data_IF_179082791509
#
_entry.id   IF_179082791509
#
_cell.length_a   1.000
_cell.length_b   1.000
_cell.length_c   1.000
_cell.angle_alpha   90.00
_cell.angle_beta   90.00
_cell.angle_gamma   90.00
#
_symmetry.space_group_name_H-M   'P 1'
#
loop_
_entity.id
_entity.type
_entity.pdbx_description
1 polymer ?
#
# COMPACT_ATOMS: atom_id res chain seq x y z
N UNK A 1 12.19 0.18 38.70
CA UNK A 1 11.14 0.76 38.72
C UNK A 1 12.08 1.47 37.35
N UNK A 2 13.12 1.28 36.87
CA UNK A 2 13.73 2.25 35.45
C UNK A 2 13.03 1.46 34.62
N UNK A 3 12.85 0.43 34.16
CA UNK A 3 12.73 -0.71 33.07
C UNK A 3 11.58 -0.28 32.95
N UNK A 4 10.45 -0.02 34.08
CA UNK A 4 8.85 0.00 33.48
C UNK A 4 8.70 1.26 32.54
N UNK A 5 9.32 1.92 32.95
CA UNK A 5 8.63 4.07 31.88
C UNK A 5 8.71 3.48 30.39
N UNK A 6 9.92 2.72 29.70
CA UNK A 6 9.95 2.60 28.49
C UNK A 6 8.87 1.55 27.53
N UNK A 7 8.78 -0.19 28.77
CA UNK A 7 7.42 -0.76 28.71
C UNK A 7 6.25 0.11 28.59
N UNK A 8 5.67 0.70 29.33
CA UNK A 8 4.72 1.64 29.56
C UNK A 8 4.44 2.85 28.60
N UNK A 9 5.62 3.25 28.02
CA UNK A 9 4.87 4.02 26.89
C UNK A 9 4.86 3.23 25.59
N UNK A 10 5.63 2.29 25.65
CA UNK A 10 5.46 1.45 24.23
C UNK A 10 4.14 0.98 24.57
N UNK A 11 3.29 0.35 24.96
CA UNK A 11 2.19 -0.20 25.85
C UNK A 11 1.16 0.82 25.46
N UNK A 12 1.00 2.15 25.98
CA UNK A 12 0.28 3.34 25.88
C UNK A 12 0.55 4.20 24.22
N UNK A 13 1.48 3.61 23.64
CA UNK A 13 1.16 4.06 21.77
C UNK A 13 0.60 3.51 20.91
N UNK A 14 0.11 2.08 21.61
CA UNK A 14 -1.16 1.55 20.99
C UNK A 14 -2.35 2.22 20.97
N UNK A 15 -3.30 1.70 20.18
CA UNK A 15 -4.73 2.46 20.02
C UNK A 15 -5.86 2.03 20.75
N UNK A 16 -5.81 0.87 21.05
CA UNK A 16 -6.47 -0.27 21.28
C UNK A 16 -6.30 -0.10 22.59
N UNK A 17 -5.20 0.09 23.24
CA UNK A 17 -4.78 -0.06 24.58
C UNK A 17 -5.03 1.43 25.50
N UNK A 18 -5.10 2.50 24.58
CA UNK A 18 -5.83 3.74 25.00
C UNK A 18 -7.27 4.03 25.07
N UNK A 19 -8.17 3.36 24.40
CA UNK A 19 -9.31 3.16 24.46
C UNK A 19 -9.75 1.64 25.94
N UNK A 20 -9.11 0.94 26.12
CA UNK A 20 -9.02 -0.02 27.32
C UNK A 20 -8.86 1.61 28.37
N UNK A 21 -7.95 1.43 28.42
CA UNK A 21 -7.59 2.73 29.65
C UNK A 21 -8.69 4.03 29.95
N UNK A 22 -9.18 4.09 28.88
CA UNK A 22 -10.24 5.24 28.70
C UNK A 22 -11.70 4.08 29.42
N UNK A 23 -11.74 3.09 29.08
CA UNK A 23 -12.54 1.88 29.60
C UNK A 23 -12.80 1.83 30.87
N UNK A 24 -12.11 1.70 31.43
CA UNK A 24 -11.64 1.28 33.01
C UNK A 24 -11.23 2.46 33.72
N UNK A 25 -11.08 3.74 33.08
CA UNK A 25 -11.76 5.07 33.76
C UNK A 25 -12.47 5.23 33.79
N UNK A 26 -13.41 5.11 32.90
CA UNK A 26 -14.81 5.58 32.95
C UNK A 26 -15.68 4.93 33.46
N UNK A 27 -15.25 3.69 33.74
CA UNK A 27 -16.00 2.47 34.88
C UNK A 27 -16.33 2.76 36.03
N UNK A 28 -14.21 3.13 36.47
CA UNK A 28 -14.70 3.31 37.73
C UNK A 28 -14.79 4.59 38.45
N UNK A 29 -14.65 5.65 37.48
CA UNK A 29 -15.50 6.92 37.49
C UNK A 29 -16.77 6.72 37.71
N UNK A 30 -17.78 6.27 37.04
CA UNK A 30 -19.05 5.57 37.31
C UNK A 30 -19.91 4.89 38.59
N UNK A 31 -18.66 3.69 38.80
CA UNK A 31 -18.87 3.31 40.09
C UNK A 31 -18.57 4.37 41.51
N UNK A 32 -17.35 5.02 41.53
CA UNK A 32 -17.09 5.93 42.55
C UNK A 32 -18.02 7.16 43.08
N UNK A 33 -18.98 7.47 41.26
CA UNK A 33 -20.23 8.14 41.34
C UNK A 33 -20.93 7.81 42.00
N UNK A 34 -21.34 6.53 41.49
CA UNK A 34 -22.25 5.77 41.98
C UNK A 34 -22.16 5.49 43.81
N UNK A 35 -20.77 5.11 44.28
CA UNK A 35 -20.75 5.10 45.98
C UNK A 35 -20.88 6.28 46.51
N UNK A 36 -20.53 7.66 46.32
CA UNK A 36 -20.40 8.74 46.55
C UNK A 36 -21.60 9.74 46.83
N UNK A 37 -22.43 9.37 45.41
CA UNK A 37 -23.94 10.21 45.32
C UNK A 37 -25.28 9.55 45.64
N UNK A 38 -25.20 8.43 47.06
CA UNK A 38 -26.31 7.59 46.93
C UNK A 38 -27.50 7.95 47.28
N UNK A 39 -27.67 9.26 47.66
CA UNK A 39 -29.15 9.86 47.72
C UNK A 39 -29.59 10.75 46.68
N UNK A 40 -28.42 11.70 46.48
CA UNK A 40 -29.67 12.85 45.76
C UNK A 40 -29.50 13.20 44.04
N UNK A 41 -28.76 12.00 43.74
CA UNK A 41 -28.25 13.23 42.28
C UNK A 41 -28.24 11.12 41.27
N UNK A 42 -28.58 9.98 41.92
CA UNK A 42 -28.53 8.67 40.72
C UNK A 42 -28.55 9.13 39.28
N UNK A 43 -29.22 10.12 38.52
CA UNK A 43 -29.62 9.76 37.31
C UNK A 43 -28.30 10.36 37.07
N UNK A 44 -27.81 10.98 37.03
CA UNK A 44 -25.74 10.96 36.84
C UNK A 44 -25.15 9.77 36.71
N UNK A 45 -24.97 9.20 37.81
CA UNK A 45 -24.39 8.19 37.74
C UNK A 45 -25.11 6.81 36.95
N UNK A 46 -26.08 6.84 36.51
CA UNK A 46 -27.12 6.30 35.56
C UNK A 46 -26.43 6.21 33.83
N UNK A 47 -26.60 7.63 33.55
CA UNK A 47 -25.71 8.42 32.36
C UNK A 47 -24.32 8.08 32.23
N UNK A 48 -23.18 8.14 33.36
CA UNK A 48 -21.66 7.71 33.84
C UNK A 48 -21.80 6.03 33.41
N UNK A 49 -22.70 5.46 34.12
CA UNK A 49 -22.84 3.73 33.33
C UNK A 49 -23.51 3.85 31.59
N UNK A 50 -24.12 4.37 31.60
CA UNK A 50 -24.71 4.30 29.99
C UNK A 50 -23.41 4.81 29.25
N UNK A 51 -22.61 5.99 29.33
CA UNK A 51 -21.12 6.33 28.61
C UNK A 51 -20.18 4.91 28.86
N UNK A 52 -20.68 4.70 29.52
CA UNK A 52 -19.55 3.33 30.19
C UNK A 52 -19.65 2.45 28.83
N UNK A 53 -21.18 1.51 29.23
CA UNK A 53 -21.73 0.29 28.04
C UNK A 53 -20.96 0.99 26.62
N UNK A 54 -21.32 2.27 26.39
CA UNK A 54 -20.85 2.93 24.97
C UNK A 54 -19.23 2.64 24.68
N UNK A 55 -18.75 2.68 25.64
CA UNK A 55 -17.31 2.21 25.16
C UNK A 55 -16.71 0.94 25.60
N UNK A 56 -17.28 0.36 26.17
CA UNK A 56 -17.43 -1.38 26.12
C UNK A 56 -17.97 -2.06 25.22
N UNK A 57 -19.01 -1.25 24.48
CA UNK A 57 -19.20 -1.76 23.11
C UNK A 57 -18.14 -1.51 21.93
N UNK A 58 -17.85 -0.33 21.85
CA UNK A 58 -16.75 -0.09 20.86
C UNK A 58 -15.28 -1.30 21.44
N UNK A 59 -14.96 -1.54 22.47
CA UNK A 59 -13.48 -2.46 23.14
C UNK A 59 -14.27 -3.73 22.59
N UNK A 60 -15.64 -4.21 22.63
CA UNK A 60 -16.30 -5.60 21.80
C UNK A 60 -15.91 -5.20 20.32
N UNK A 61 -15.78 -4.92 19.31
CA UNK A 61 -15.61 -4.66 18.27
C UNK A 61 -14.03 -4.93 18.06
N UNK A 62 -13.05 -4.94 19.09
CA UNK A 62 -11.86 -5.82 18.43
C UNK A 62 -11.73 -6.97 18.62
N UNK A 63 -12.92 -7.92 18.73
CA UNK A 63 -13.11 -9.19 18.58
C UNK A 63 -13.76 -9.63 16.86
N UNK A 64 -13.88 -8.88 16.03
CA UNK A 64 -14.13 -9.09 15.17
C UNK A 64 -12.86 -8.39 14.15
N UNK A 65 -11.39 -7.98 15.15
CA UNK A 65 -10.18 -7.72 13.93
C UNK A 65 -9.68 -9.07 13.97
N UNK A 66 -10.01 -10.20 14.59
CA UNK A 66 -9.44 -11.20 14.25
C UNK A 66 -10.24 -12.38 13.03
N UNK A 67 -11.58 -11.70 12.88
CA UNK A 67 -12.28 -12.24 11.59
C UNK A 67 -11.64 -11.91 10.30
N UNK A 68 -11.32 -13.00 9.42
CA UNK A 68 -10.98 -12.39 8.25
C UNK A 68 -11.41 -11.48 7.22
N UNK A 69 -12.43 -11.44 7.10
CA UNK A 69 -13.15 -10.97 6.13
C UNK A 69 -13.68 -9.36 6.96
N UNK A 70 -13.35 -9.11 8.35
CA UNK A 70 -14.01 -7.73 8.79
C UNK A 70 -12.43 -7.09 9.35
N UNK A 71 -11.23 -7.76 9.45
CA UNK A 71 -10.10 -7.16 9.81
C UNK A 71 -9.75 -6.33 9.03
N UNK A 72 -9.32 -6.64 7.73
CA UNK A 72 -9.60 -5.46 6.57
C UNK A 72 -10.18 -4.12 6.61
N UNK A 73 -11.25 -4.73 6.71
CA UNK A 73 -11.71 -3.22 6.44
C UNK A 73 -12.25 -2.27 7.80
N UNK A 74 -11.95 -2.75 9.33
CA UNK A 74 -11.62 -2.05 10.46
C UNK A 74 -10.30 -1.33 10.52
N UNK A 75 -9.06 -1.77 9.26
CA UNK A 75 -7.80 -0.61 8.84
C UNK A 75 -8.06 0.03 8.19
N UNK A 76 -9.14 0.14 6.89
CA UNK A 76 -9.77 0.83 6.16
C UNK A 76 -10.89 1.77 6.70
N UNK A 77 -11.67 1.42 7.89
CA UNK A 77 -11.92 2.70 8.89
C UNK A 77 -11.53 3.39 9.24
N UNK A 78 -10.31 2.89 9.92
CA UNK A 78 -9.24 3.65 10.68
C UNK A 78 -8.42 4.15 10.00
N UNK A 79 -7.69 4.01 8.71
CA UNK A 79 -7.61 4.71 8.08
C UNK A 79 -8.30 5.88 7.37
N UNK A 80 -9.46 5.66 7.31
CA UNK A 80 -10.50 7.12 6.48
C UNK A 80 -11.07 7.88 7.85
N UNK A 81 -10.99 7.87 8.81
CA UNK A 81 -11.30 8.17 9.79
C UNK A 81 -10.19 9.50 9.91
N UNK A 82 -9.12 9.00 9.42
CA UNK A 82 -8.19 10.78 9.22
C UNK A 82 -8.23 11.15 8.49
N UNK A 83 -9.09 11.01 7.34
CA UNK A 83 -9.16 11.76 6.50
C UNK A 83 -11.14 12.69 6.92
N UNK A 84 -11.52 11.97 7.13
CA UNK A 84 -12.83 12.53 7.67
C UNK A 84 -12.94 13.32 8.49
N UNK A 85 -11.59 13.30 9.74
CA UNK A 85 -11.66 14.56 10.92
C UNK A 85 -11.38 15.93 10.17
N UNK A 86 -10.53 16.00 9.00
CA UNK A 86 -10.82 17.52 8.10
C UNK A 86 -11.86 17.69 7.41
N UNK A 87 -12.63 17.00 6.89
CA UNK A 87 -13.85 16.71 6.03
C UNK A 87 -14.76 17.49 7.47
N UNK A 88 -14.70 17.12 8.51
CA UNK A 88 -15.67 17.55 9.48
C UNK A 88 -15.00 19.17 10.29
N UNK A 89 -13.82 19.30 10.31
CA UNK A 89 -13.46 20.48 10.55
C UNK A 89 -14.24 21.82 9.31
N UNK A 90 -14.41 21.27 8.28
CA UNK A 90 -15.19 21.92 7.47
C UNK A 90 -16.39 22.01 7.21
N UNK A 91 -17.23 21.02 7.87
CA UNK A 91 -18.55 21.01 7.88
C UNK A 91 -19.17 21.89 9.21
N UNK A 92 -18.47 21.60 10.15
CA UNK A 92 -18.54 22.26 11.65
C UNK A 92 -18.39 23.84 11.23
N UNK A 93 -17.75 24.38 10.34
CA UNK A 93 -17.16 25.77 9.95
C UNK A 93 -18.73 26.48 9.47
N UNK A 94 -18.96 25.21 8.02
CA UNK A 94 -20.49 25.83 7.52
C UNK A 94 -21.61 25.45 8.38
N UNK A 95 -21.82 24.96 9.47
CA UNK A 95 -22.36 24.51 10.29
C UNK A 95 -22.73 25.76 11.48
N UNK A 96 -21.87 26.06 11.94
CA UNK A 96 -21.69 27.60 12.63
C UNK A 96 -21.65 28.45 11.68
N UNK A 97 -21.13 28.83 10.41
CA UNK A 97 -21.57 30.21 9.95
C UNK A 97 -22.73 30.19 9.73
N UNK A 98 -23.31 28.76 8.56
CA UNK A 98 -25.13 29.18 8.90
C UNK A 98 -25.71 29.49 10.13
N UNK A 99 -25.73 28.46 10.86
CA UNK A 99 -26.04 28.32 12.20
C UNK A 99 -26.18 30.01 13.11
N UNK A 100 -25.10 30.91 13.33
CA UNK A 100 -25.09 32.02 13.84
C UNK A 100 -25.85 33.28 12.71
N UNK A 101 -25.72 32.83 11.57
CA UNK A 101 -26.79 33.67 10.57
C UNK A 101 -28.13 33.57 10.92
N UNK A 102 -28.34 32.23 10.77
CA UNK A 102 -29.79 31.74 10.92
C UNK A 102 -30.65 32.56 12.33
N UNK A 103 -29.70 31.99 13.48
CA UNK A 103 -30.29 32.38 14.65
C UNK A 103 -30.25 34.09 14.99
N UNK A 104 -28.88 35.02 14.34
CA UNK A 104 -29.55 36.34 14.51
C UNK A 104 -30.51 37.02 13.40
N UNK A 105 -30.63 36.22 12.36
CA UNK A 105 -32.48 36.54 11.24
C UNK A 105 -33.49 35.46 12.30
N UNK A 106 -33.71 35.08 12.61
CA UNK A 106 -34.70 34.12 13.43
C UNK A 106 -35.25 35.26 14.74
N UNK A 107 -34.18 35.18 15.54
CA UNK A 107 -34.38 35.64 16.84
C UNK A 107 -33.28 37.28 17.16
N UNK A 108 -33.81 38.53 16.53
CA UNK A 108 -32.85 39.32 16.72
C UNK A 108 -32.60 39.42 18.09
N UNK A 109 -33.25 39.27 18.81
CA UNK A 109 -33.41 40.19 20.66
C UNK A 109 -32.83 38.97 21.48
N UNK A 110 -32.00 38.31 21.28
CA UNK A 110 -32.07 37.21 22.05
C UNK A 110 -31.29 37.80 23.20
N UNK A 111 -31.66 37.35 24.05
CA UNK A 111 -30.46 37.25 25.61
C UNK A 111 -29.17 36.52 25.62
N UNK A 112 -28.11 36.45 25.93
CA UNK A 112 -27.09 35.39 26.05
C UNK A 112 -27.12 34.21 26.80
N UNK A 113 -27.95 33.56 26.64
CA UNK A 113 -27.81 31.81 27.14
C UNK A 113 -27.18 30.85 27.05
N UNK A 114 -27.10 29.91 27.19
CA UNK A 114 -26.65 28.75 27.15
C UNK A 114 -27.23 27.84 26.39
N UNK A 115 -28.78 28.21 25.89
CA UNK A 115 -29.60 27.88 24.83
C UNK A 115 -29.73 28.28 23.35
N UNK A 116 -28.58 29.26 23.38
CA UNK A 116 -28.11 29.83 22.10
C UNK A 116 -26.62 29.03 21.40
N UNK A 117 -25.98 28.92 22.22
CA UNK A 117 -25.06 27.81 21.35
C UNK A 117 -25.75 27.03 20.98
N UNK A 118 -26.85 26.17 21.50
CA UNK A 118 -27.34 24.56 21.05
C UNK A 118 -28.23 25.42 19.76
N UNK A 119 -28.88 26.11 20.19
CA UNK A 119 -30.03 26.68 18.95
C UNK A 119 -28.92 26.90 17.25
N UNK A 120 -27.78 27.44 17.56
CA UNK A 120 -26.81 27.97 16.74
C UNK A 120 -26.35 26.65 15.73
N UNK A 121 -25.97 25.59 16.82
CA UNK A 121 -25.84 24.29 16.20
C UNK A 121 -26.54 22.97 16.00
N UNK A 122 -27.90 22.71 16.86
CA UNK A 122 -28.18 22.07 16.89
C UNK A 122 -29.31 21.98 15.35
N UNK A 123 -29.76 22.76 14.98
CA UNK A 123 -31.09 23.24 13.97
C UNK A 123 -30.36 22.77 12.86
N UNK A 124 -29.02 23.83 12.39
CA UNK A 124 -28.17 23.47 11.12
C UNK A 124 -28.08 22.12 11.02
N UNK A 125 -27.26 21.27 12.25
CA UNK A 125 -26.82 19.98 11.89
C UNK A 125 -27.98 18.82 11.65
N UNK A 126 -29.50 19.11 11.84
CA UNK A 126 -30.62 18.16 12.11
C UNK A 126 -30.90 18.60 9.94
N UNK A 127 -30.90 19.66 9.97
CA UNK A 127 -31.32 20.00 8.26
C UNK A 127 -30.37 19.22 7.54
N UNK A 128 -28.88 19.01 7.50
CA UNK A 128 -28.36 18.37 6.91
C UNK A 128 -29.15 16.95 6.25
N UNK A 129 -29.44 16.27 7.65
CA UNK A 129 -29.86 15.01 7.55
C UNK A 129 -30.93 14.97 7.04
N UNK A 130 -32.35 16.33 6.38
CA UNK A 130 -33.22 16.37 6.54
C UNK A 130 -34.26 17.07 6.70
N UNK A 131 -34.17 16.88 8.09
CA UNK A 131 -35.03 17.93 8.99
C UNK A 131 -35.07 19.28 8.69
N UNK A 132 -36.47 19.35 7.79
CA UNK A 132 -35.84 21.09 7.59
C UNK A 132 -36.32 21.96 8.45
N UNK A 133 -37.37 22.06 9.74
CA UNK A 133 -38.04 22.21 10.39
C UNK A 133 -38.77 23.64 9.37
N UNK A 134 -39.37 23.44 8.56
CA UNK A 134 -39.82 24.12 7.90
C UNK A 134 -41.45 25.31 8.74
N UNK A 135 -41.70 24.98 9.97
CA UNK A 135 -42.41 25.72 10.38
C UNK A 135 -41.73 27.20 11.06
N UNK A 136 -40.57 27.48 11.01
CA UNK A 136 -39.85 28.46 11.35
C UNK A 136 -39.51 29.49 10.27
N UNK A 137 -39.80 28.88 9.11
CA UNK A 137 -39.56 29.77 7.69
C UNK A 137 -40.74 30.31 7.62
N UNK A 138 -40.92 31.73 7.70
CA UNK A 138 -41.88 32.06 7.03
C UNK A 138 -41.68 32.85 5.77
N UNK A 139 -42.20 33.96 5.41
CA UNK A 139 -41.94 34.33 3.89
C UNK A 139 -40.20 35.12 3.41
N UNK A 140 -40.09 34.86 2.49
CA UNK A 140 -39.20 35.27 1.62
C UNK A 140 -37.05 34.95 1.88
N UNK A 141 -36.54 36.11 2.30
CA UNK A 141 -35.16 35.39 1.95
C UNK A 141 -34.26 34.31 3.19
N UNK A 142 -35.39 33.58 4.11
CA UNK A 142 -35.20 32.71 4.93
C UNK A 142 -35.22 31.70 4.00
N UNK A 143 -36.04 31.24 3.10
CA UNK A 143 -36.07 29.63 2.12
C UNK A 143 -34.69 30.16 1.13
N UNK A 144 -34.73 31.06 0.82
CA UNK A 144 -33.29 31.01 0.11
C UNK A 144 -32.04 31.09 1.03
N UNK A 145 -31.97 31.35 1.96
CA UNK A 145 -30.31 31.19 3.13
C UNK A 145 -30.70 29.40 3.11
N UNK A 146 -31.52 28.83 3.42
CA UNK A 146 -31.85 27.13 3.59
C UNK A 146 -31.58 26.44 2.47
N UNK A 147 -32.30 27.22 1.48
CA UNK A 147 -31.87 26.26 0.02
C UNK A 147 -30.44 26.61 -0.49
N UNK A 148 -29.49 27.60 0.11
CA UNK A 148 -28.26 27.86 -0.42
C UNK A 148 -27.35 26.77 0.14
N UNK A 149 -27.87 26.89 2.04
CA UNK A 149 -27.41 25.98 2.74
C UNK A 149 -27.46 24.52 2.28
N UNK A 150 -28.53 24.23 2.13
CA UNK A 150 -29.04 23.05 1.49
C UNK A 150 -28.09 22.26 0.12
N UNK A 151 -28.23 23.40 -0.84
CA UNK A 151 -26.80 22.59 -2.31
C UNK A 151 -25.64 23.15 -1.36
N UNK A 152 -25.10 23.93 -0.31
CA UNK A 152 -23.46 23.66 0.24
C UNK A 152 -23.83 22.40 0.76
N UNK A 153 -24.11 21.78 1.40
CA UNK A 153 -24.33 20.70 2.59
C UNK A 153 -24.57 19.73 1.73
N UNK A 154 -25.63 19.44 1.36
CA UNK A 154 -26.06 18.19 0.73
C UNK A 154 -25.85 17.68 -0.49
N UNK A 155 -25.72 18.65 -1.45
CA UNK A 155 -25.27 18.29 -2.62
C UNK A 155 -23.64 18.59 -2.92
N UNK A 156 -23.15 19.84 -2.35
CA UNK A 156 -21.40 19.83 -2.50
C UNK A 156 -20.88 19.01 -1.68
N UNK A 157 -21.27 19.28 -0.37
CA UNK A 157 -19.81 19.15 0.94
C UNK A 157 -20.35 17.40 1.13
N UNK A 158 -21.64 16.61 1.03
CA UNK A 158 -21.70 15.65 1.10
C UNK A 158 -21.32 14.74 -0.19
N UNK A 159 -21.41 15.03 -1.30
CA UNK A 159 -20.51 14.15 -2.87
C UNK A 159 -19.33 14.53 -2.82
N UNK A 160 -18.94 15.38 -2.00
CA UNK A 160 -17.19 15.32 -1.90
C UNK A 160 -16.84 14.67 -1.02
N UNK A 161 -17.67 14.65 0.52
CA UNK A 161 -17.63 13.30 1.34
C UNK A 161 -17.17 11.85 0.63
N UNK A 162 -18.30 11.55 0.04
CA UNK A 162 -18.24 10.41 -0.52
C UNK A 162 -16.69 10.27 -1.64
N UNK A 163 -16.57 11.15 -2.59
CA UNK A 163 -15.87 10.99 -3.20
C UNK A 163 -14.33 11.13 -2.74
N UNK A 164 -13.96 11.62 -1.27
CA UNK A 164 -12.81 11.64 -0.01
C UNK A 164 -12.70 10.23 -0.22
N UNK A 165 -13.97 9.85 0.68
CA UNK A 165 -14.20 8.21 1.07
C UNK A 165 -14.28 6.75 -0.21
N UNK A 166 -14.47 7.37 -1.61
CA UNK A 166 -14.21 6.47 -2.36
C UNK A 166 -12.52 6.30 -2.80
N UNK A 167 -11.91 7.52 -3.11
CA UNK A 167 -10.59 7.63 -3.40
C UNK A 167 -9.56 6.92 -2.25
N UNK A 168 -10.20 7.08 -0.98
CA UNK A 168 -9.40 6.73 0.38
C UNK A 168 -9.00 5.81 0.42
N UNK A 169 -10.91 4.80 -0.14
CA UNK A 169 -10.96 3.37 -0.12
C UNK A 169 -10.08 2.87 -1.07
N UNK A 170 -10.28 3.07 -1.96
CA UNK A 170 -9.34 2.49 -3.57
C UNK A 170 -8.06 2.26 -2.62
N UNK A 171 -7.16 3.35 -2.63
CA UNK A 171 -5.80 3.66 -2.21
C UNK A 171 -5.65 3.07 -1.06
N UNK A 172 -6.42 2.61 0.40
CA UNK A 172 -6.14 1.92 1.66
C UNK A 172 -6.35 0.28 1.11
N UNK A 173 -7.15 0.02 0.27
CA UNK A 173 -7.67 -1.36 0.30
C UNK A 173 -6.87 -2.00 -0.71
N UNK A 174 -5.47 -1.94 -1.04
CA UNK A 174 -4.25 -2.05 -1.87
C UNK A 174 -3.75 -2.79 -1.20
N UNK A 175 -3.34 -2.07 0.28
CA UNK A 175 -2.56 -2.43 1.41
C UNK A 175 -3.45 -2.84 2.63
N UNK A 176 -4.50 -2.49 3.06
CA UNK A 176 -5.29 -3.37 3.83
C UNK A 176 -5.13 -4.28 4.97
N UNK A 177 -4.98 -5.64 3.62
CA UNK A 177 -4.68 -6.81 3.98
C UNK A 177 -3.14 -7.26 4.69
N UNK A 178 -2.40 -6.68 4.35
CA UNK A 178 -1.12 -6.42 4.28
C UNK A 178 -0.42 -5.62 5.72
N UNK A 179 -1.45 -4.83 6.22
CA UNK A 179 -1.32 -4.11 7.52
C UNK A 179 -2.35 -4.56 8.23
N UNK A 180 -3.46 -5.78 8.21
CA UNK A 180 -3.93 -6.46 8.82
C UNK A 180 -3.10 -7.87 9.28
N UNK A 181 -2.33 -8.08 8.25
CA UNK A 181 -1.66 -9.30 8.54
C UNK A 181 -0.38 -9.10 9.86
N UNK A 182 -0.18 -7.79 9.54
CA UNK A 182 1.05 -7.42 10.16
C UNK A 182 0.32 -7.07 11.66
N UNK A 183 -0.67 -6.50 11.97
CA UNK A 183 -1.32 -6.17 13.23
C UNK A 183 -1.49 -7.33 13.66
N UNK A 184 -2.40 -7.84 12.89
CA UNK A 184 -2.95 -9.78 13.63
C UNK A 184 -1.80 -10.33 13.99
N UNK A 185 -0.46 -10.19 13.63
CA UNK A 185 0.24 -11.03 14.29
C UNK A 185 1.04 -10.66 15.52
N UNK A 186 0.47 -9.44 15.67
CA UNK A 186 0.84 -8.95 17.14
C UNK A 186 0.09 -9.56 18.02
N UNK A 187 -1.47 -9.19 17.68
CA UNK A 187 -2.68 -9.97 18.10
C UNK A 187 -2.52 -11.31 18.73
N UNK A 188 -2.18 -12.30 17.57
CA UNK A 188 -1.63 -13.57 18.12
C UNK A 188 -0.36 -13.94 19.00
N UNK A 189 1.01 -12.89 18.85
CA UNK A 189 1.97 -12.76 19.77
C UNK A 189 1.26 -12.85 21.11
N UNK A 190 0.50 -11.87 21.35
CA UNK A 190 -0.46 -11.61 22.75
C UNK A 190 -0.66 -12.69 23.66
N UNK A 191 -1.93 -13.03 22.80
CA UNK A 191 -2.85 -14.06 22.92
C UNK A 191 -2.03 -15.28 23.11
N UNK A 192 -0.60 -15.54 22.55
CA UNK A 192 -0.32 -16.94 22.68
C UNK A 192 -0.19 -17.02 23.74
N UNK A 193 0.45 -16.74 24.91
CA UNK A 193 0.67 -17.15 26.13
C UNK A 193 -0.42 -16.84 27.19
N UNK A 194 -1.42 -16.31 27.09
CA UNK A 194 -2.64 -15.92 27.62
C UNK A 194 -3.28 -17.51 28.04
N UNK A 195 -3.86 -17.68 29.22
CA UNK A 195 -4.70 -18.63 29.60
C UNK A 195 -5.84 -18.73 29.14
N UNK A 196 -6.39 -20.12 28.27
CA UNK A 196 -7.64 -20.33 27.72
C UNK A 196 -8.91 -19.73 28.30
N UNK A 197 -8.80 -19.30 29.66
CA UNK A 197 -10.22 -18.75 30.65
C UNK A 197 -10.61 -17.15 30.87
N UNK A 198 -11.13 -16.30 30.26
CA UNK A 198 -10.79 -14.97 30.19
C UNK A 198 -10.68 -14.37 31.48
N UNK A 199 -11.96 -15.01 32.03
CA UNK A 199 -12.02 -13.73 33.32
C UNK A 199 -11.43 -14.75 34.48
N UNK A 200 -11.87 -15.86 34.78
CA UNK A 200 -10.95 -16.83 35.75
C UNK A 200 -9.25 -16.94 35.80
N UNK A 201 -9.23 -17.23 34.17
CA UNK A 201 -7.70 -17.75 34.22
C UNK A 201 -6.62 -16.10 34.01
N UNK A 202 -7.21 -14.97 34.11
CA UNK A 202 -6.57 -13.88 34.74
C UNK A 202 -6.27 -13.60 35.79
N UNK A 203 -7.69 -14.48 36.95
CA UNK A 203 -7.24 -13.74 38.08
C UNK A 203 -6.10 -14.82 38.80
N UNK A 204 -6.43 -15.95 38.09
CA UNK A 204 -5.59 -17.05 38.44
C UNK A 204 -3.86 -16.84 38.55
N UNK A 205 -3.99 -16.19 37.12
CA UNK A 205 -2.25 -15.78 36.53
C UNK A 205 -2.00 -14.56 37.36
N UNK A 206 -2.46 -13.69 37.57
CA UNK A 206 -2.38 -12.35 38.36
C UNK A 206 -2.41 -13.30 39.92
N UNK A 207 -2.45 -14.12 40.61
CA UNK A 207 -2.28 -14.72 41.86
C UNK A 207 -1.43 -15.31 42.20
N UNK A 208 -0.97 -16.33 40.68
CA UNK A 208 0.53 -16.51 40.82
C UNK A 208 1.88 -15.68 40.31
N UNK A 209 1.67 -14.62 39.92
CA UNK A 209 2.79 -13.52 39.55
C UNK A 209 2.86 -13.11 40.87
N UNK A 210 1.96 -12.44 41.92
CA UNK A 210 1.48 -11.75 42.88
C UNK A 210 2.54 -12.95 43.69
N UNK A 211 2.21 -14.25 43.79
CA UNK A 211 2.96 -15.38 44.49
C UNK A 211 4.37 -15.30 43.99
N UNK A 212 4.75 -15.29 42.79
CA UNK A 212 6.01 -15.81 42.06
C UNK A 212 6.97 -14.17 42.45
N UNK A 213 6.30 -13.15 42.37
CA UNK A 213 7.20 -11.97 42.66
C UNK A 213 7.24 -11.56 44.44
N UNK A 214 6.17 -12.09 45.62
CA UNK A 214 6.79 -12.44 46.89
C UNK A 214 7.85 -13.43 47.34
N UNK A 215 8.09 -14.30 46.39
CA UNK A 215 9.16 -15.69 45.86
C UNK A 215 10.30 -15.70 45.35
N UNK A 216 10.70 -15.03 44.02
CA UNK A 216 11.97 -14.45 43.65
C UNK A 216 11.56 -12.79 43.43
N UNK A 217 12.83 -12.25 43.80
CA UNK A 217 13.03 -11.22 43.32
C UNK A 217 14.45 -10.91 42.30
N UNK A 218 13.66 -12.06 41.13
CA UNK A 218 14.53 -12.05 40.27
C UNK A 218 13.90 -12.10 38.66
N UNK A 219 14.28 -11.18 38.19
CA UNK A 219 13.70 -10.61 36.25
C UNK A 219 14.24 -11.77 35.73
N UNK A 220 13.03 -12.94 35.95
CA UNK A 220 13.36 -14.06 34.97
C UNK A 220 12.96 -13.18 33.54
N UNK A 221 13.46 -13.38 32.56
CA UNK A 221 13.09 -12.98 31.09
C UNK A 221 11.99 -13.94 31.32
N UNK A 222 10.92 -13.95 30.86
CA UNK A 222 9.89 -15.02 30.37
C UNK A 222 10.36 -15.40 28.83
N UNK A 223 10.80 -16.39 28.56
CA UNK A 223 11.12 -17.48 27.44
C UNK A 223 9.42 -17.32 26.58
N UNK A 224 9.83 -16.49 25.94
CA UNK A 224 8.16 -16.62 25.14
C UNK A 224 8.33 -18.10 24.29
N UNK A 225 7.24 -18.85 24.68
CA UNK A 225 7.25 -20.19 23.96
C UNK A 225 6.80 -20.02 22.65
N UNK A 226 6.79 -18.72 21.81
CA UNK A 226 6.16 -18.87 20.51
C UNK A 226 7.85 -19.17 19.70
N UNK A 227 8.88 -18.98 20.50
CA UNK A 227 10.29 -19.83 19.25
C UNK A 227 9.80 -20.96 19.55
N UNK A 228 9.60 -22.15 19.07
CA UNK A 228 10.00 -23.37 18.52
C UNK A 228 11.43 -23.68 18.64
N UNK A 229 11.93 -24.45 19.47
CA UNK A 229 13.53 -24.92 19.47
C UNK A 229 13.74 -26.02 18.71
N UNK A 230 14.22 -25.75 17.39
CA UNK A 230 14.66 -27.19 17.00
C UNK A 230 16.02 -27.57 17.22
N UNK A 231 15.90 -29.47 17.05
CA UNK A 231 16.91 -30.32 17.60
C UNK A 231 17.96 -30.14 16.05
N UNK A 232 19.30 -30.33 16.38
CA UNK A 232 20.25 -29.79 15.18
C UNK A 232 20.04 -30.22 14.52
N UNK A 233 19.97 -31.36 14.45
CA UNK A 233 19.54 -32.19 13.18
C UNK A 233 18.72 -31.75 12.30
N UNK A 234 17.28 -31.26 12.80
CA UNK A 234 16.07 -30.95 12.38
C UNK A 234 16.79 -29.23 11.98
N UNK A 235 17.38 -28.62 12.64
CA UNK A 235 17.71 -27.44 12.03
C UNK A 235 18.77 -27.09 10.87
N UNK A 236 19.67 -28.45 10.56
CA UNK A 236 20.32 -28.21 9.72
C UNK A 236 19.88 -28.98 8.51
N UNK A 237 18.96 -29.74 8.30
CA UNK A 237 17.85 -29.93 7.24
C UNK A 237 17.03 -28.61 6.70
N UNK A 238 16.46 -27.79 7.89
CA UNK A 238 15.68 -26.74 7.56
C UNK A 238 16.83 -25.71 7.11
N UNK A 239 17.69 -25.51 7.18
CA UNK A 239 18.71 -24.60 6.84
C UNK A 239 19.48 -24.66 5.15
N UNK A 240 19.43 -26.25 5.05
CA UNK A 240 19.50 -26.69 3.46
C UNK A 240 18.33 -26.26 2.94
N UNK A 241 17.14 -27.06 3.30
CA UNK A 241 16.07 -26.41 2.50
C UNK A 241 15.96 -24.99 2.19
N UNK A 242 15.93 -23.75 3.32
CA UNK A 242 16.05 -22.32 2.92
C UNK A 242 17.33 -22.54 2.12
N UNK A 243 18.75 -22.66 2.39
CA UNK A 243 19.57 -22.37 1.03
C UNK A 243 18.73 -22.68 -0.33
N UNK A 244 18.54 -23.80 -0.38
CA UNK A 244 17.91 -24.39 -1.82
C UNK A 244 16.71 -23.67 -2.45
N UNK A 245 15.87 -23.01 -1.66
CA UNK A 245 15.53 -21.97 -1.79
C UNK A 245 15.53 -20.92 -2.23
N UNK A 246 16.06 -20.26 -1.44
CA UNK A 246 17.50 -19.21 -1.70
C UNK A 246 18.18 -19.21 -3.14
N UNK A 247 18.56 -20.19 -3.41
CA UNK A 247 19.29 -20.47 -4.97
C UNK A 247 18.21 -20.39 -5.69
N UNK A 248 16.97 -20.80 -5.60
CA UNK A 248 16.20 -21.14 -6.81
C UNK A 248 15.54 -19.72 -7.20
N UNK A 249 15.37 -18.70 -5.95
CA UNK A 249 15.33 -17.65 -5.88
C UNK A 249 15.65 -16.44 -6.53
N UNK A 250 16.98 -16.76 -6.29
CA UNK A 250 17.98 -15.40 -6.94
C UNK A 250 18.17 -16.40 -8.22
N UNK A 251 18.58 -17.07 -8.52
CA UNK A 251 18.89 -17.70 -10.01
C UNK A 251 17.42 -17.22 -11.03
N UNK A 252 16.11 -17.97 -10.43
CA UNK A 252 15.05 -16.87 -10.91
C UNK A 252 14.89 -15.52 -11.10
N UNK A 253 15.56 -14.86 -10.14
CA UNK A 253 15.42 -12.93 -10.31
C UNK A 253 16.83 -12.47 -10.80
N UNK A 254 17.31 -13.31 -11.36
CA UNK A 254 18.49 -12.98 -12.48
C UNK A 254 18.51 -13.49 -13.74
N UNK A 255 17.21 -14.76 -14.25
CA UNK A 255 16.28 -14.60 -15.13
C UNK A 255 15.75 -13.28 -15.89
N UNK A 256 14.88 -12.99 -14.83
CA UNK A 256 13.85 -11.53 -14.74
C UNK A 256 14.67 -10.79 -14.93
N UNK A 257 15.97 -9.97 -14.62
CA UNK A 257 16.80 -9.45 -14.96
C UNK A 257 17.61 -9.29 -16.19
N UNK A 258 17.77 -10.50 -16.74
CA UNK A 258 18.26 -10.82 -18.17
C UNK A 258 17.44 -10.89 -18.97
N UNK A 259 15.89 -10.94 -18.90
CA UNK A 259 14.75 -10.57 -19.57
C UNK A 259 14.59 -9.36 -20.04
N UNK A 260 15.09 -8.34 -18.83
CA UNK A 260 14.34 -6.76 -18.94
C UNK A 260 15.06 -6.41 -20.27
N UNK A 261 14.29 -5.69 -21.05
CA UNK A 261 14.84 -4.93 -22.20
C UNK A 261 16.39 -4.33 -22.28
N UNK A 262 16.01 -3.45 -20.96
CA UNK A 262 17.21 -2.53 -20.57
C UNK A 262 18.67 -3.26 -20.68
N UNK A 263 18.53 -4.01 -20.18
CA UNK A 263 19.71 -5.31 -19.70
C UNK A 263 20.24 -5.80 -21.22
N UNK A 264 19.20 -6.53 -22.18
CA UNK A 264 19.47 -7.13 -23.47
C UNK A 264 20.09 -6.03 -24.47
N UNK A 265 19.08 -4.50 -24.47
CA UNK A 265 19.74 -3.30 -25.63
C UNK A 265 20.82 -2.83 -24.99
N UNK A 266 21.44 -2.81 -23.51
CA UNK A 266 22.99 -2.31 -22.97
C UNK A 266 23.93 -3.20 -23.12
N UNK A 267 23.20 -4.42 -23.16
CA UNK A 267 24.39 -5.48 -23.56
C UNK A 267 25.01 -5.99 -25.11
N UNK A 268 23.65 -5.65 -26.16
CA UNK A 268 23.83 -5.44 -27.64
C UNK A 268 24.12 -4.04 -27.94
N UNK A 269 24.29 -2.92 -27.35
CA UNK A 269 24.69 -1.50 -28.11
C UNK A 269 26.27 -1.87 -27.33
N UNK A 270 26.68 -2.36 -25.55
CA UNK A 270 28.07 -2.54 -25.72
C UNK A 270 28.84 -3.88 -26.81
N UNK A 271 28.08 -4.23 -27.24
CA UNK A 271 28.95 -5.69 -28.40
C UNK A 271 29.00 -4.73 -29.64
N UNK A 272 28.14 -3.72 -29.82
CA UNK A 272 28.26 -3.02 -31.21
C UNK A 272 29.11 -1.75 -31.03
N UNK A 273 29.40 -1.28 -29.71
CA UNK A 273 30.70 -0.85 -30.13
C UNK A 273 32.30 -1.09 -29.84
N UNK A 274 31.94 -2.02 -29.23
CA UNK A 274 33.27 -3.43 -29.41
C UNK A 274 33.98 -3.50 -30.91
N UNK A 275 32.46 -3.82 -32.02
CA UNK A 275 32.54 -4.09 -33.12
C UNK A 275 32.89 -2.60 -34.26
N UNK A 276 32.46 -1.74 -33.62
CA UNK A 276 33.00 -0.31 -33.96
C UNK A 276 34.24 0.14 -33.81
N UNK A 277 34.85 -0.43 -32.72
CA UNK A 277 36.37 0.06 -32.07
C UNK A 277 37.15 -1.14 -33.20
N UNK A 278 36.49 -2.13 -33.18
CA UNK A 278 37.87 -2.89 -34.30
C UNK A 278 37.53 -2.90 -36.09
N UNK A 279 36.72 -1.64 -35.97
CA UNK A 279 36.33 -1.39 -37.57
C UNK A 279 37.39 -0.27 -37.96
N UNK A 280 37.31 0.83 -36.66
CA UNK A 280 38.25 1.77 -36.83
C UNK A 280 39.79 2.05 -36.76
N UNK A 281 40.27 0.26 -35.98
CA UNK A 281 41.25 -0.09 -35.77
C UNK A 281 41.85 -0.54 -37.48
N UNK A 282 40.72 -1.26 -37.83
CA UNK A 282 41.09 -1.57 -39.22
C UNK A 282 41.02 -0.70 -40.14
N UNK A 283 40.79 0.28 -40.16
CA UNK A 283 40.47 1.28 -41.37
C UNK A 283 42.05 2.17 -40.94
N UNK A 284 42.54 2.06 -39.49
CA UNK A 284 43.67 2.97 -39.14
C UNK A 284 44.74 2.30 -39.91
N UNK A 285 44.72 0.67 -39.85
CA UNK A 285 45.95 -0.01 -40.35
C UNK A 285 45.50 0.03 -42.22
N UNK A 286 44.61 0.22 -42.67
CA UNK A 286 44.44 0.28 -43.68
C UNK A 286 45.10 1.61 -44.84
N UNK A 287 45.06 2.96 -43.92
CA UNK A 287 45.05 4.43 -44.23
C UNK A 287 46.31 4.53 -43.96
N UNK A 288 47.72 3.47 -43.12
CA UNK A 288 48.90 3.74 -43.13
C UNK A 288 49.72 3.20 -44.41
N UNK A 289 49.13 3.07 -45.02
CA UNK A 289 50.02 2.37 -46.31
C UNK A 289 50.39 3.64 -47.32
N UNK A 290 51.21 4.11 -47.48
CA UNK A 290 51.86 5.70 -48.11
C UNK A 290 52.08 5.11 -49.61
N UNK A 291 50.95 5.61 -50.57
CA UNK A 291 51.55 5.90 -51.67
C UNK A 291 52.51 6.21 -52.36
N UNK A 292 53.59 5.81 -53.19
CA UNK A 292 54.51 5.96 -54.32
C UNK A 292 54.07 5.42 -55.53
N UNK A 293 54.27 6.25 -56.62
CA UNK A 293 53.77 6.16 -57.82
C UNK A 293 55.12 6.24 -58.86
N UNK A 294 54.99 5.25 -60.11
CA UNK A 294 55.82 5.16 -61.26
C UNK A 294 56.97 5.30 -61.93
N UNK A 295 57.20 4.85 -62.98
CA UNK A 295 58.54 3.77 -63.37
C UNK A 295 59.57 4.17 -64.10
N UNK A 296 60.52 3.10 -64.56
CA UNK A 296 61.82 3.27 -64.61
C UNK A 296 61.81 3.20 -66.77
N UNK A 297 62.73 3.73 -67.35
CA UNK A 297 63.96 3.37 -68.42
C UNK A 297 64.93 3.03 -68.00
N UNK A 298 65.74 2.07 -68.16
CA UNK A 298 67.10 1.45 -68.40
C UNK A 298 68.26 1.85 -68.46
N UNK A 299 69.00 1.64 -67.50
CA UNK A 299 70.15 0.21 -67.86
C UNK A 299 71.39 0.00 -66.46
N UNK A 300 71.42 -1.34 -66.76
CA UNK A 300 73.12 -1.98 -66.83
C UNK A 300 73.42 -1.67 -64.91
N UNK A 301 73.47 -3.03 -64.78
CA UNK A 301 74.22 -3.96 -63.77
C UNK A 301 74.75 -3.43 -62.20
N UNK A 302 75.22 -4.89 -61.56
CA UNK A 302 75.11 -5.36 -60.45
C UNK A 302 74.32 -5.18 -59.12
N UNK A 303 74.25 -6.30 -58.27
CA UNK A 303 74.14 -6.44 -57.11
C UNK A 303 72.28 -6.67 -56.17
N UNK A 304 72.16 -7.66 -55.70
CA UNK A 304 70.96 -8.09 -54.53
C UNK A 304 69.68 -7.57 -54.92
N UNK A 305 69.09 -8.69 -54.53
CA UNK A 305 67.56 -8.80 -53.58
C UNK A 305 66.60 -8.37 -54.92
N UNK A 306 65.44 -9.18 -55.30
CA UNK A 306 64.01 -8.86 -54.11
C UNK A 306 63.14 -9.82 -55.80
N UNK A 307 62.02 -10.50 -54.53
CA UNK A 307 61.35 -11.41 -55.11
C UNK A 307 59.99 -10.37 -55.41
N UNK A 308 59.77 -10.08 -56.67
CA UNK A 308 58.77 -9.42 -57.37
C UNK A 308 57.25 -9.96 -56.56
N UNK A 309 56.47 -9.50 -55.69
CA UNK A 309 54.80 -10.30 -55.53
C UNK A 309 54.33 -9.20 -55.84
N UNK A 310 53.01 -8.93 -57.01
CA UNK A 310 52.25 -7.95 -57.72
C UNK A 310 51.76 -7.16 -56.98
N UNK A 311 51.57 -5.56 -56.78
CA UNK A 311 50.90 -5.03 -55.51
C UNK A 311 49.19 -4.85 -56.01
N UNK A 312 48.34 -5.65 -57.50
CA UNK A 312 47.18 -5.61 -57.92
C UNK A 312 46.52 -6.86 -57.11
N UNK A 313 46.82 -8.04 -56.43
CA UNK A 313 46.85 -9.13 -55.83
C UNK A 313 46.40 -8.58 -53.81
N UNK A 314 46.57 -7.47 -53.99
CA UNK A 314 46.55 -7.18 -52.13
C UNK A 314 45.10 -6.39 -52.10
N UNK A 315 44.53 -5.37 -53.40
CA UNK A 315 43.71 -4.96 -52.93
C UNK A 315 42.12 -5.65 -53.70
N UNK A 316 42.27 -6.52 -54.65
CA UNK A 316 41.75 -7.49 -55.23
C UNK A 316 41.02 -8.14 -53.60
N UNK A 317 41.89 -8.74 -52.97
CA UNK A 317 41.95 -9.68 -52.02
C UNK A 317 41.12 -8.72 -50.89
N UNK A 318 41.41 -7.44 -50.53
CA UNK A 318 41.28 -6.50 -49.88
C UNK A 318 39.51 -6.63 -49.81
N UNK A 319 39.35 -6.16 -51.37
CA UNK A 319 37.85 -5.67 -51.19
C UNK A 319 37.06 -7.05 -51.81
N UNK A 320 37.78 -7.72 -52.30
CA UNK A 320 36.35 -9.50 -52.17
C UNK A 320 36.62 -9.99 -50.79
N UNK A 321 37.74 -9.47 -49.63
CA UNK A 321 37.07 -9.26 -47.89
C UNK A 321 36.31 -8.63 -47.42
N UNK A 322 36.32 -7.29 -47.65
CA UNK A 322 35.36 -6.41 -47.61
C UNK A 322 34.07 -6.42 -48.21
N UNK A 323 33.84 -7.57 -49.12
CA UNK A 323 32.05 -7.62 -49.76
C UNK A 323 32.09 -8.93 -49.19
N UNK A 324 32.97 -9.82 -48.64
CA UNK A 324 32.63 -10.71 -48.48
C UNK A 324 32.18 -10.56 -46.31
N UNK A 325 32.49 -9.76 -46.44
CA UNK A 325 32.26 -8.97 -44.36
C UNK A 325 30.78 -8.38 -44.67
N UNK A 326 30.70 -7.66 -45.95
CA UNK A 326 29.21 -6.87 -46.07
C UNK A 326 28.26 -7.46 -46.43
N UNK A 327 28.30 -9.12 -47.12
CA UNK A 327 27.49 -10.01 -47.20
C UNK A 327 27.37 -10.73 -45.84
N UNK A 328 28.05 -10.61 -44.74
CA UNK A 328 27.67 -11.19 -44.05
C UNK A 328 27.02 -10.80 -42.82
N UNK A 329 27.25 -9.44 -43.01
CA UNK A 329 26.80 -7.85 -42.45
C UNK A 329 24.99 -7.38 -42.71
N UNK A 330 25.03 -7.78 -44.41
CA UNK A 330 23.39 -8.11 -44.58
C UNK A 330 22.95 -9.34 -44.92
N UNK A 331 23.70 -10.26 -44.47
CA UNK A 331 23.19 -11.49 -44.01
C UNK A 331 22.63 -11.63 -42.14
N UNK A 332 23.51 -11.10 -41.43
CA UNK A 332 23.18 -10.76 -40.07
C UNK A 332 21.78 -9.73 -39.71
N UNK A 333 21.87 -8.57 -40.86
CA UNK A 333 20.83 -8.00 -40.67
C UNK A 333 19.37 -8.27 -41.35
N UNK A 334 19.75 -9.72 -42.40
CA UNK A 334 18.28 -9.88 -42.79
C UNK A 334 18.05 -11.44 -41.54
N UNK A 335 18.51 -12.00 -41.26
CA UNK A 335 18.79 -12.68 -39.80
C UNK A 335 17.70 -11.87 -38.81
N UNK A 336 18.17 -10.84 -38.27
CA UNK A 336 17.56 -9.79 -37.26
C UNK A 336 16.15 -9.48 -37.41
N UNK A 337 15.93 -8.87 -38.78
CA UNK A 337 14.89 -8.57 -39.37
C UNK A 337 13.67 -9.64 -39.10
N UNK A 338 13.97 -10.87 -39.90
CA UNK A 338 13.11 -12.03 -39.60
C UNK A 338 12.81 -12.54 -38.25
N UNK A 339 13.93 -12.24 -37.20
CA UNK A 339 13.25 -12.38 -35.96
C UNK A 339 12.32 -11.13 -35.19
N UNK A 340 12.26 -10.00 -35.70
CA UNK A 340 11.84 -9.04 -35.62
C UNK A 340 10.21 -9.46 -35.86
N UNK A 341 10.30 -9.78 -37.23
CA UNK A 341 9.22 -10.06 -37.31
C UNK A 341 7.95 -11.65 -37.04
N UNK A 342 9.31 -12.41 -36.53
CA UNK A 342 8.41 -13.43 -35.99
C UNK A 342 8.41 -12.95 -34.33
N UNK A 343 8.74 -11.96 -33.66
CA UNK A 343 8.47 -11.47 -32.64
C UNK A 343 6.81 -10.57 -32.90
N UNK A 344 6.88 -9.84 -33.51
CA UNK A 344 5.89 -9.58 -34.21
C UNK A 344 4.35 -9.70 -34.16
N UNK A 345 4.76 -11.20 -34.72
CA UNK A 345 3.94 -12.59 -34.89
C UNK A 345 3.17 -13.03 -33.36
N UNK A 346 4.31 -12.99 -32.99
CA UNK A 346 4.04 -13.61 -31.42
C UNK A 346 3.41 -12.75 -30.58
N UNK A 347 4.01 -11.44 -30.86
CA UNK A 347 2.68 -10.19 -29.95
C UNK A 347 1.29 -10.08 -30.35
N UNK A 348 1.09 -10.65 -31.73
CA UNK A 348 -0.13 -10.03 -32.04
C UNK A 348 -1.16 -11.60 -31.91
N UNK A 349 -0.52 -12.65 -31.51
CA UNK A 349 -1.01 -14.04 -31.15
C UNK A 349 -1.10 -13.74 -29.33
N UNK A 350 -0.11 -13.00 -28.53
CA UNK A 350 -0.49 -12.59 -27.32
C UNK A 350 -1.67 -12.09 -27.03
N UNK A 351 -2.11 -11.15 -27.92
CA UNK A 351 -2.91 -10.34 -27.83
C UNK A 351 -3.78 -10.43 -28.15
N UNK A 352 -4.09 -11.86 -29.04
CA UNK A 352 -5.31 -12.20 -29.38
C UNK A 352 -6.11 -12.94 -28.26
N UNK A 353 -4.84 -14.14 -27.54
CA UNK A 353 -5.45 -15.06 -26.52
C UNK A 353 -5.67 -13.77 -25.44
N UNK A 354 -5.22 -12.72 -25.05
CA UNK A 354 -5.76 -11.92 -24.07
C UNK A 354 -7.14 -11.13 -24.24
N UNK A 355 -7.38 -11.28 -25.29
CA UNK A 355 -8.80 -10.75 -25.79
C UNK A 355 -9.99 -11.87 -25.63
N UNK A 356 -9.57 -13.29 -25.79
CA UNK A 356 -10.33 -14.17 -25.79
C UNK A 356 -10.47 -14.73 -24.06
N UNK A 357 -9.83 -14.47 -23.42
CA UNK A 357 -9.84 -14.56 -21.83
C UNK A 357 -10.47 -13.31 -21.57
N UNK A 358 -10.73 -12.00 -21.75
CA UNK A 358 -11.18 -11.25 -21.62
C UNK A 358 -12.96 -11.72 -21.68
N UNK A 359 -13.41 -12.17 -23.50
CA UNK A 359 -14.45 -12.66 -23.73
C UNK A 359 -14.89 -13.18 -22.61
N UNK A 360 -14.07 -14.39 -21.89
CA UNK A 360 -14.65 -15.71 -21.04
C UNK A 360 -14.69 -14.97 -19.82
N UNK A 361 -14.20 -13.81 -19.05
CA UNK A 361 -14.84 -13.46 -18.10
C UNK A 361 -16.08 -12.67 -17.86
N UNK A 362 -16.07 -12.36 -19.22
CA UNK A 362 -17.65 -11.93 -19.19
C UNK A 362 -18.74 -12.67 -19.22
N UNK A 363 -18.55 -13.76 -20.11
CA UNK A 363 -19.11 -15.14 -20.25
C UNK A 363 -19.81 -15.51 -18.87
N UNK A 364 -18.63 -15.48 -18.10
CA UNK A 364 -18.57 -16.34 -16.54
C UNK A 364 -19.60 -15.10 -15.41
N UNK A 365 -19.02 -13.68 -15.65
CA UNK A 365 -19.80 -13.00 -15.27
C UNK A 365 -21.48 -13.09 -15.55
N UNK A 366 -21.73 -13.05 -17.03
CA UNK A 366 -23.24 -13.50 -17.27
C UNK A 366 -23.36 -14.37 -16.73
N UNK A 367 -23.07 -15.71 -16.14
CA UNK A 367 -23.44 -16.89 -16.06
C UNK A 367 -23.53 -16.75 -14.55
N UNK A 368 -22.92 -15.90 -13.37
CA UNK A 368 -23.24 -15.53 -12.25
C UNK A 368 -24.31 -14.90 -11.94
N UNK A 369 -24.55 -13.53 -12.88
CA UNK A 369 -25.73 -13.53 -12.39
C UNK A 369 -26.92 -14.51 -12.50
N UNK A 370 -27.05 -14.45 -13.78
CA UNK A 370 -27.98 -15.59 -14.02
C UNK A 370 -28.48 -16.41 -12.96
N UNK A 371 -27.35 -17.46 -12.17
CA UNK A 371 -27.01 -18.09 -11.17
C UNK A 371 -27.81 -17.48 -10.14
N UNK A 372 -27.34 -16.36 -9.47
CA UNK A 372 -27.74 -15.61 -8.61
C UNK A 372 -29.19 -15.26 -8.95
N UNK A 373 -29.59 -14.66 -9.93
CA UNK A 373 -31.02 -14.30 -9.64
C UNK A 373 -31.91 -15.35 -9.81
N UNK A 374 -31.33 -16.96 -10.77
CA UNK A 374 -32.60 -17.92 -10.71
C UNK A 374 -32.67 -18.63 -8.63
N UNK A 375 -31.57 -17.97 -7.89
CA UNK A 375 -31.75 -18.69 -6.24
C UNK A 375 -32.31 -17.07 -5.13
N UNK A 376 -32.79 -16.55 -5.80
CA UNK A 376 -33.92 -14.94 -5.70
C UNK A 376 -35.18 -15.91 -5.87
N UNK A 377 -35.30 -16.60 -6.38
CA UNK A 377 -36.81 -17.34 -6.32
C UNK A 377 -36.98 -18.26 -6.10
#
# INVERSE_FOLDING_TARGET
MRLLGPKISNWLRETWNKVDLLSYIVFILAVVLRLVLCETNFEWARLFFCFSLIVFIIRFSQIFFVVENLGPKIIMIKNMIVDLMFFLVILALMILTFGVVYQSILHPETTLAWGLINSVIYKPYFQMYGELFLEDFGDGYRWVLLGIYMILTNVLLLNLLIAMFSYTFERVQEKSEILWKYNYYGVVYEHFDRPYIPLLGTLFQMLRTFKCFERCGISGEISSNFRRHLNGDLNDKVTDFVRGCMLIYTSHQTRLRQEDITHKVSNTAHRLELVIEQLEDLKEDVNKQPESDSPPTHHTSTGNVSKHVNPLMGLSSVESRLEAKLSALENLKFNLDTKFDAMDGLKSQLNQESRRLDSLETKVETILELLLNKTEK
#
